data_IF_379797271541
#
_entry.id   IF_379797271541
#
_cell.length_a   1.000
_cell.length_b   1.000
_cell.length_c   1.000
_cell.angle_alpha   90.00
_cell.angle_beta   90.00
_cell.angle_gamma   90.00
#
_symmetry.space_group_name_H-M   'P 1'
#
loop_
_entity.id
_entity.type
_entity.pdbx_description
1 polymer ?
#
# COMPACT_ATOMS: atom_id res chain seq x y z
N UNK A 1 6.31 -6.49 -30.19
CA UNK A 1 5.32 -6.90 -29.20
C UNK A 1 6.68 -7.42 -28.59
N UNK A 2 6.21 -7.06 -27.24
CA UNK A 2 7.05 -6.91 -26.04
C UNK A 2 6.01 -8.24 -25.21
N UNK A 3 6.82 -9.06 -24.75
CA UNK A 3 6.09 -10.15 -23.32
C UNK A 3 7.31 -10.20 -22.61
N UNK A 4 6.22 -9.66 -21.12
CA UNK A 4 6.66 -9.79 -20.35
C UNK A 4 6.05 -10.78 -19.05
N UNK A 5 6.98 -11.93 -18.60
CA UNK A 5 6.80 -12.59 -17.29
C UNK A 5 6.73 -11.71 -16.05
N UNK A 6 5.31 -12.45 -15.54
CA UNK A 6 4.67 -11.77 -14.43
C UNK A 6 5.58 -11.60 -13.17
N UNK A 7 6.75 -12.37 -13.09
CA UNK A 7 7.71 -12.28 -12.14
C UNK A 7 8.76 -11.30 -12.73
N UNK A 8 8.86 -10.98 -14.14
CA UNK A 8 9.79 -10.02 -14.08
C UNK A 8 9.12 -8.67 -14.69
N UNK A 9 7.95 -8.20 -13.95
CA UNK A 9 6.67 -7.14 -14.10
C UNK A 9 6.62 -7.00 -12.44
N UNK A 10 6.53 -8.15 -11.44
CA UNK A 10 6.30 -8.11 -10.30
C UNK A 10 7.92 -7.22 -10.08
N UNK A 11 9.06 -8.01 -10.68
CA UNK A 11 10.46 -7.29 -10.05
C UNK A 11 10.76 -6.20 -10.68
N UNK A 12 9.63 -5.36 -11.94
CA UNK A 12 9.75 -4.20 -12.35
C UNK A 12 9.08 -2.67 -11.03
N UNK A 13 8.26 -3.54 -10.44
CA UNK A 13 7.62 -2.90 -9.36
C UNK A 13 7.64 -2.98 -8.40
N UNK A 14 8.77 -3.68 -8.08
CA UNK A 14 9.51 -3.70 -6.72
C UNK A 14 9.73 -2.03 -6.08
N UNK A 15 9.41 -1.26 -6.56
CA UNK A 15 10.10 0.37 -5.99
C UNK A 15 8.38 0.91 -6.00
N UNK A 16 7.85 -0.03 -6.51
CA UNK A 16 5.82 1.01 -6.39
C UNK A 16 5.77 0.28 -4.62
N UNK A 17 5.83 0.79 -3.20
CA UNK A 17 5.89 0.74 -2.11
C UNK A 17 4.25 1.18 -1.48
N UNK A 18 3.39 0.29 -1.16
CA UNK A 18 2.44 1.07 -0.47
C UNK A 18 2.70 1.31 0.97
N UNK A 19 2.45 2.88 1.83
CA UNK A 19 2.88 3.13 2.47
C UNK A 19 1.62 3.43 3.64
N UNK A 20 1.26 2.45 4.00
CA UNK A 20 0.27 2.19 4.92
C UNK A 20 0.59 2.53 6.13
N UNK A 21 -0.38 4.17 6.66
CA UNK A 21 0.04 4.43 8.48
C UNK A 21 -1.25 3.77 9.08
N UNK A 22 -0.98 3.61 10.48
CA UNK A 22 -1.80 2.79 11.59
C UNK A 22 -1.37 4.05 12.75
N UNK A 23 -3.10 4.14 13.35
CA UNK A 23 -2.78 5.02 14.89
C UNK A 23 -3.64 3.90 15.03
N UNK A 24 -3.29 4.04 16.48
CA UNK A 24 -3.99 3.24 17.69
C UNK A 24 -4.49 4.24 18.30
N UNK A 25 -5.91 3.96 18.73
CA UNK A 25 -7.15 4.87 19.43
C UNK A 25 -7.04 3.64 21.00
N UNK A 26 -8.34 4.40 21.51
CA UNK A 26 -8.48 3.43 23.26
C UNK A 26 -9.68 2.42 22.98
N UNK A 27 -9.78 2.52 21.61
CA UNK A 27 -10.72 1.11 21.23
C UNK A 27 -10.98 0.93 19.77
N UNK A 28 -9.90 1.49 19.24
CA UNK A 28 -9.88 0.92 17.73
C UNK A 28 -8.71 1.48 16.44
N UNK A 29 -8.44 0.85 16.11
CA UNK A 29 -6.95 0.61 14.93
C UNK A 29 -7.45 1.61 13.71
N UNK A 30 -6.91 2.92 13.24
CA UNK A 30 -7.25 3.14 12.29
C UNK A 30 -6.05 2.65 10.89
N UNK A 31 -6.70 2.17 10.09
CA UNK A 31 -5.11 2.14 9.26
C UNK A 31 -5.73 3.03 7.84
N UNK A 32 -4.52 3.54 7.25
CA UNK A 32 -4.94 4.52 6.11
C UNK A 32 -3.84 4.17 5.07
N UNK A 33 -4.25 4.54 3.68
CA UNK A 33 -3.15 4.66 2.36
C UNK A 33 -3.35 5.55 1.87
N UNK A 34 -2.58 6.84 2.17
CA UNK A 34 -3.00 8.16 1.90
C UNK A 34 -2.41 8.44 0.23
N UNK A 35 -2.10 7.56 -0.55
CA UNK A 35 -1.59 7.48 -1.65
C UNK A 35 -2.69 7.72 -2.87
N UNK A 36 -4.05 6.75 -1.98
CA UNK A 36 -4.91 6.62 -2.48
C UNK A 36 -6.23 7.57 -2.03
N UNK A 37 -6.11 7.59 -0.49
CA UNK A 37 -7.31 8.16 0.36
C UNK A 37 -7.86 7.62 0.88
N UNK A 38 -7.46 6.12 1.09
CA UNK A 38 -7.95 4.67 1.22
C UNK A 38 -8.01 5.38 3.37
N UNK A 39 -9.08 4.83 3.55
CA UNK A 39 -9.41 4.58 5.50
C UNK A 39 -9.98 3.72 5.57
N UNK A 40 -9.63 3.33 6.54
CA UNK A 40 -9.54 1.76 7.14
C UNK A 40 -10.07 1.71 8.36
N UNK A 41 -10.74 1.11 9.61
CA UNK A 41 -10.83 1.00 10.63
C UNK A 41 -11.05 -0.40 11.70
N UNK A 42 -10.84 -0.84 12.50
CA UNK A 42 -10.88 -2.16 13.48
C UNK A 42 -10.90 -2.23 14.45
N UNK A 43 -11.27 -3.00 15.64
CA UNK A 43 -10.86 -3.42 16.55
C UNK A 43 -9.43 -3.37 16.93
N UNK A 44 -8.54 -4.38 15.84
CA UNK A 44 -7.60 -4.58 16.25
C UNK A 44 -6.61 -4.15 15.53
N UNK A 45 -5.32 -4.19 15.26
CA UNK A 45 -4.16 -4.40 14.14
C UNK A 45 -4.61 -5.15 12.90
N UNK A 46 -4.63 -6.65 13.27
CA UNK A 46 -5.05 -7.11 11.70
C UNK A 46 -6.42 -5.88 11.31
N UNK A 47 -7.45 -6.23 12.12
CA UNK A 47 -8.84 -6.13 11.59
C UNK A 47 -8.86 -4.77 10.80
N UNK A 48 -7.87 -3.72 10.98
CA UNK A 48 -7.91 -2.24 10.68
C UNK A 48 -7.27 -2.57 9.25
N UNK A 49 -6.19 -3.64 9.16
CA UNK A 49 -5.25 -4.13 7.58
C UNK A 49 -6.18 -4.72 7.10
N UNK A 50 -7.12 -5.98 7.34
CA UNK A 50 -7.74 -6.62 6.27
C UNK A 50 -8.62 -5.73 5.62
N UNK A 51 -9.71 -5.03 6.74
CA UNK A 51 -10.34 -4.00 6.03
C UNK A 51 -9.97 -2.87 5.03
N UNK A 52 -8.41 -2.79 5.30
CA UNK A 52 -7.99 -1.22 4.17
C UNK A 52 -7.44 -2.60 2.88
N UNK A 53 -6.83 -3.43 2.93
CA UNK A 53 -6.74 -4.64 1.76
C UNK A 53 -8.00 -4.59 1.15
N UNK A 54 -9.08 -4.66 1.82
CA UNK A 54 -10.69 -4.88 1.40
C UNK A 54 -11.01 -3.47 0.17
N UNK A 55 -10.81 -2.60 0.93
CA UNK A 55 -10.69 -0.89 0.29
C UNK A 55 -9.92 -0.57 -1.12
N UNK A 56 -8.47 -1.23 -0.65
CA UNK A 56 -7.80 -0.92 -2.31
C UNK A 56 -8.04 -2.33 -2.94
N UNK A 57 -8.58 -3.38 -2.76
CA UNK A 57 -9.44 -4.60 -3.76
C UNK A 57 -10.31 -3.55 -4.44
N UNK A 58 -11.56 -3.23 -3.69
CA UNK A 58 -12.58 -2.90 -4.35
C UNK A 58 -11.97 -0.96 -5.45
N UNK A 59 -11.15 -0.50 -4.80
CA UNK A 59 -10.41 0.83 -5.62
C UNK A 59 -9.96 -0.08 -6.80
N UNK A 60 -9.05 -1.35 -6.30
CA UNK A 60 -8.20 -1.33 -7.75
C UNK A 60 -9.22 -2.12 -9.02
N UNK A 61 -10.12 -2.86 -8.52
CA UNK A 61 -11.32 -2.98 -9.05
C UNK A 61 -12.51 -2.04 -10.29
N UNK A 62 -12.27 -1.18 -8.83
CA UNK A 62 -12.65 -0.09 -10.00
C UNK A 62 -11.98 0.77 -10.82
N UNK A 63 -10.91 0.95 -10.52
CA UNK A 63 -9.83 1.35 -11.01
C UNK A 63 -10.11 0.12 -12.81
N UNK A 64 -9.46 -0.71 -12.49
CA UNK A 64 -9.23 -1.38 -13.90
C UNK A 64 -10.96 -1.96 -14.76
N UNK A 65 -11.66 -1.94 -14.11
CA UNK A 65 -12.99 -2.09 -14.77
C UNK A 65 -13.50 -0.84 -16.00
N UNK A 66 -13.51 0.33 -14.75
CA UNK A 66 -12.83 2.03 -15.90
C UNK A 66 -12.09 2.69 -16.06
N UNK A 67 -10.81 1.72 -16.33
CA UNK A 67 -9.81 2.26 -16.72
C UNK A 67 -9.83 3.01 -18.15
N UNK A 68 -10.40 3.22 -19.08
CA UNK A 68 -10.86 4.20 -19.88
C UNK A 68 -11.43 5.44 -19.29
N UNK A 69 -11.94 5.79 -18.14
CA UNK A 69 -12.09 6.89 -17.47
C UNK A 69 -10.81 7.45 -16.90
N UNK A 70 -10.13 6.48 -16.24
CA UNK A 70 -9.20 6.89 -14.68
C UNK A 70 -7.62 7.06 -15.83
N UNK A 71 -7.73 6.77 -17.08
CA UNK A 71 -6.38 7.24 -17.60
C UNK A 71 -6.61 8.47 -18.01
N UNK A 72 -7.63 8.73 -18.13
CA UNK A 72 -8.44 10.54 -18.18
C UNK A 72 -8.22 11.78 -17.32
N UNK A 73 -7.67 10.87 -15.75
CA UNK A 73 -7.42 11.36 -14.81
C UNK A 73 -6.13 11.55 -14.12
N UNK A 74 -6.05 12.33 -12.93
CA UNK A 74 -4.83 12.42 -12.19
C UNK A 74 -4.55 11.13 -11.66
N UNK A 75 -5.37 10.52 -11.49
CA UNK A 75 -5.43 9.12 -10.68
C UNK A 75 -4.98 7.92 -11.73
N UNK A 76 -4.35 8.29 -12.89
CA UNK A 76 -3.56 6.96 -13.74
C UNK A 76 -2.21 7.08 -12.89
N UNK A 77 -1.94 7.85 -11.99
CA UNK A 77 -0.79 7.84 -11.66
C UNK A 77 -0.26 6.74 -10.78
N UNK A 78 -1.77 6.23 -10.38
CA UNK A 78 -1.83 5.09 -9.14
C UNK A 78 -1.59 3.60 -9.99
N UNK A 79 -1.61 3.51 -11.39
CA UNK A 79 -1.38 2.34 -11.68
C UNK A 79 -0.23 1.76 -11.69
N UNK A 80 0.80 1.91 -11.31
CA UNK A 80 2.46 1.00 -11.04
C UNK A 80 1.76 0.44 -9.50
N UNK A 81 1.52 0.74 -8.69
CA UNK A 81 0.95 0.65 -7.15
C UNK A 81 -0.27 -0.55 -7.73
N UNK A 82 -0.99 -0.12 -8.13
CA UNK A 82 -2.17 -0.83 -8.40
C UNK A 82 -2.00 -2.26 -9.26
N UNK A 83 -1.42 -2.05 -10.25
CA UNK A 83 -0.76 -3.23 -10.85
C UNK A 83 0.01 -4.05 -9.79
N UNK A 84 1.32 -3.17 -9.12
CA UNK A 84 1.75 -4.33 -8.17
C UNK A 84 0.53 -4.96 -6.86
N UNK A 85 -0.30 -4.65 -6.65
CA UNK A 85 -1.14 -4.97 -6.07
C UNK A 85 -2.09 -6.50 -6.24
N UNK A 86 -2.53 -6.01 -7.86
CA UNK A 86 -3.54 -7.07 -8.41
C UNK A 86 -2.30 -8.11 -9.03
N UNK A 87 -1.17 -8.09 -9.23
CA UNK A 87 -0.25 -9.47 -9.60
C UNK A 87 -0.07 -10.14 -8.38
N UNK A 88 -0.02 -9.43 -7.20
CA UNK A 88 0.73 -10.14 -6.43
C UNK A 88 -0.53 -11.15 -5.86
N UNK A 89 -0.40 -12.42 -5.62
CA UNK A 89 -1.47 -13.38 -4.88
C UNK A 89 -1.92 -13.15 -3.92
N UNK A 90 -3.55 -13.32 -3.89
CA UNK A 90 -4.08 -12.81 -2.72
C UNK A 90 -3.59 -12.98 -1.40
N UNK A 91 -2.91 -14.20 -1.15
CA UNK A 91 -2.20 -14.79 0.04
C UNK A 91 -1.18 -14.32 0.92
N UNK A 92 -0.58 -13.35 -0.33
CA UNK A 92 1.04 -12.19 0.08
C UNK A 92 0.29 -10.50 0.02
N UNK A 93 -0.62 -10.61 -0.19
CA UNK A 93 -1.57 -8.99 -0.49
C UNK A 93 -1.06 -8.38 0.94
N UNK A 94 -1.39 -8.89 1.86
CA UNK A 94 -1.50 -8.02 3.68
C UNK A 94 0.47 -7.93 3.05
N UNK A 95 1.36 -8.73 2.83
CA UNK A 95 2.67 -8.18 2.75
C UNK A 95 2.96 -6.84 2.25
N UNK A 96 1.88 -6.41 1.37
CA UNK A 96 2.52 -4.76 0.66
C UNK A 96 2.38 -4.17 1.58
N UNK A 97 1.52 -4.17 2.31
CA UNK A 97 1.00 -3.19 3.59
C UNK A 97 1.85 -2.99 5.02
N UNK A 98 2.74 -3.74 4.93
CA UNK A 98 3.81 -4.31 6.10
C UNK A 98 5.00 -4.80 5.95
N UNK A 99 5.21 -3.19 5.20
CA UNK A 99 6.96 -3.67 5.60
C UNK A 99 7.20 -3.16 6.54
N UNK A 100 8.37 -4.12 6.96
CA UNK A 100 9.21 -4.03 8.55
C UNK A 100 9.62 -2.66 8.26
N UNK A 101 9.39 -1.77 9.23
CA UNK A 101 10.09 -0.25 9.32
C UNK A 101 11.59 -0.66 9.23
N UNK A 102 12.32 -0.51 8.24
CA UNK A 102 13.74 -0.10 8.53
C UNK A 102 14.01 0.17 9.88
N UNK A 103 14.88 -0.06 10.81
CA UNK A 103 15.50 -0.08 11.87
C UNK A 103 15.49 1.39 12.10
N UNK A 104 14.97 2.09 12.70
CA UNK A 104 14.99 3.51 13.10
C UNK A 104 16.97 3.74 13.72
N UNK A 105 17.54 4.53 12.65
CA UNK A 105 19.19 4.45 13.30
C UNK A 105 19.36 4.87 14.32
N UNK A 106 20.14 4.29 15.04
CA UNK A 106 19.97 4.92 16.47
C UNK A 106 20.09 6.60 16.46
N UNK A 107 19.10 7.20 17.68
CA UNK A 107 19.11 8.43 17.05
C UNK A 107 20.26 8.85 17.70
N UNK A 108 21.41 9.67 16.87
CA UNK A 108 22.84 10.17 17.54
C UNK A 108 22.70 11.15 18.24
N UNK A 109 23.33 10.56 19.64
CA UNK A 109 23.28 11.49 20.81
C UNK A 109 23.78 12.57 20.73
N UNK A 110 23.18 13.89 20.90
CA UNK A 110 23.73 14.92 20.96
C UNK A 110 24.61 15.02 21.80
N UNK A 111 26.13 15.35 21.90
CA UNK A 111 27.04 15.33 22.28
C UNK A 111 26.37 17.13 23.27
N UNK A 112 25.72 17.78 23.79
CA UNK A 112 26.57 19.12 24.57
C UNK A 112 27.43 19.00 25.50
N UNK A 113 28.62 19.37 23.88
CA UNK A 113 29.82 20.24 24.55
C UNK A 113 29.68 21.62 25.12
N UNK A 114 30.38 21.64 26.26
CA UNK A 114 30.45 22.37 27.05
C UNK A 114 31.61 23.66 26.20
#
# INVERSE_FOLDING_TARGET
MLVLPAADMSAALAACRLDAKVQFGERSVVATLPQFGLVASGETFESAMDALLSELAEYAEDFFTDFDFYRHTDRIRDLPWLLRFVLTPAADRATLLVEEPATPAPEVAVAAGR
#
